data_IF_498919656303
#
_entry.id   IF_498919656303
#
_cell.length_a   1.000
_cell.length_b   1.000
_cell.length_c   1.000
_cell.angle_alpha   90.00
_cell.angle_beta   90.00
_cell.angle_gamma   90.00
#
_symmetry.space_group_name_H-M   'P 1'
#
loop_
_entity.id
_entity.type
_entity.pdbx_description
1 polymer ?
#
# COMPACT_ATOMS: atom_id res chain seq x y z
N UNK A 1 -1.23 17.51 -13.41
CA UNK A 1 -1.84 16.53 -12.15
C UNK A 1 -1.48 17.63 -11.21
N UNK A 2 -2.61 18.59 -11.15
CA UNK A 2 -1.61 19.53 -10.17
C UNK A 2 -2.58 19.38 -8.42
N UNK A 3 -3.00 17.78 -8.34
CA UNK A 3 -2.79 17.53 -7.05
C UNK A 3 -2.10 16.71 -6.69
N UNK A 4 -1.04 16.01 -7.18
CA UNK A 4 0.20 15.22 -7.12
C UNK A 4 -0.21 13.56 -6.50
N UNK A 5 -1.84 13.21 -7.02
CA UNK A 5 -1.86 12.25 -6.86
C UNK A 5 -1.18 10.41 -7.37
N UNK A 6 -1.31 9.79 -6.57
CA UNK A 6 0.15 8.76 -6.33
C UNK A 6 -0.98 7.13 -6.63
N UNK A 7 -0.58 6.48 -7.51
CA UNK A 7 -1.21 5.22 -7.31
C UNK A 7 -0.71 4.28 -5.94
N UNK A 8 -1.95 4.11 -5.28
CA UNK A 8 -1.60 3.33 -4.00
C UNK A 8 -2.21 1.73 -4.42
N UNK A 9 -1.85 1.11 -3.32
CA UNK A 9 -2.38 -0.71 -3.12
C UNK A 9 -3.82 -0.19 -2.53
N UNK A 10 -5.01 -0.60 -3.22
CA UNK A 10 -6.23 -0.57 -2.44
C UNK A 10 -6.74 -1.74 -2.37
N UNK A 11 -7.09 -2.59 -1.21
CA UNK A 11 -7.13 -4.12 -1.62
C UNK A 11 -8.48 -3.61 -0.19
N UNK A 12 -9.55 -4.63 -0.92
CA UNK A 12 -11.05 -5.02 0.28
C UNK A 12 -11.06 -6.68 0.49
N UNK A 13 -10.84 -6.74 2.01
CA UNK A 13 -10.52 -7.81 2.44
C UNK A 13 -11.99 -8.52 2.62
N UNK A 14 -12.68 -8.68 1.51
CA UNK A 14 -14.20 -9.45 1.45
C UNK A 14 -14.43 -10.11 0.81
N UNK A 15 -15.62 -11.07 0.90
CA UNK A 15 -16.14 -12.33 -0.07
C UNK A 15 -17.65 -11.72 -0.04
N UNK A 16 -17.86 -12.73 -0.90
CA UNK A 16 -19.18 -12.43 -1.56
C UNK A 16 -20.22 -13.93 -1.13
N UNK A 17 -20.56 -13.60 -0.11
CA UNK A 17 -21.80 -14.28 0.67
C UNK A 17 -23.15 -13.87 0.35
N UNK A 18 -23.77 -15.06 0.67
CA UNK A 18 -25.26 -15.36 -0.23
C UNK A 18 -26.04 -15.11 1.34
N UNK A 19 -26.62 -13.64 1.19
CA UNK A 19 -27.40 -13.68 2.75
C UNK A 19 -28.77 -14.61 2.35
N UNK A 20 -28.78 -15.49 3.59
CA UNK A 20 -30.04 -16.88 3.68
C UNK A 20 -31.15 -16.03 4.01
N UNK A 21 -31.24 -15.10 4.45
CA UNK A 21 -32.78 -14.13 4.65
C UNK A 21 -33.21 -13.57 3.34
N UNK A 22 -32.11 -13.15 3.04
CA UNK A 22 -32.17 -11.80 2.29
C UNK A 22 -32.29 -12.30 0.40
N UNK A 23 -32.33 -13.63 -0.18
CA UNK A 23 -32.39 -14.15 -1.25
C UNK A 23 -31.25 -13.15 -2.62
N UNK A 24 -30.36 -12.28 -2.00
CA UNK A 24 -29.42 -11.23 -2.52
C UNK A 24 -27.98 -11.78 -1.81
N UNK A 25 -26.94 -11.34 -3.00
CA UNK A 25 -25.38 -11.51 -2.63
C UNK A 25 -24.86 -10.43 -1.97
N UNK A 26 -24.09 -10.07 -0.99
CA UNK A 26 -23.51 -8.83 -0.74
C UNK A 26 -21.75 -9.56 -0.44
N UNK A 27 -21.21 -7.99 -0.63
CA UNK A 27 -19.88 -8.48 -0.01
C UNK A 27 -19.73 -8.31 1.65
N UNK A 28 -19.32 -9.07 2.24
CA UNK A 28 -19.31 -9.10 3.08
C UNK A 28 -17.60 -8.77 4.03
N UNK A 29 -17.42 -8.07 4.82
CA UNK A 29 -15.96 -7.88 5.27
C UNK A 29 -15.70 -9.24 6.36
N UNK A 30 -14.62 -9.93 5.92
CA UNK A 30 -13.77 -10.96 6.09
C UNK A 30 -12.87 -10.67 7.43
N UNK A 31 -13.71 -11.46 8.69
CA UNK A 31 -13.16 -11.37 9.96
C UNK A 31 -11.58 -12.24 10.04
N UNK A 32 -11.21 -12.57 9.41
CA UNK A 32 -10.04 -13.38 9.17
C UNK A 32 -9.03 -13.49 8.13
N UNK A 33 -7.59 -13.46 8.54
CA UNK A 33 -6.98 -13.30 7.10
C UNK A 33 -5.97 -14.64 7.41
N UNK A 34 -6.11 -15.30 6.21
CA UNK A 34 -5.14 -16.77 5.65
C UNK A 34 -6.20 -17.57 6.15
N UNK A 35 -7.74 -17.69 6.98
CA UNK A 35 -8.48 -18.91 7.31
C UNK A 35 -9.28 -19.15 6.26
N UNK A 36 -9.74 -18.11 5.35
CA UNK A 36 -10.78 -18.88 4.49
C UNK A 36 -9.73 -19.13 3.07
N UNK A 37 -10.52 -20.36 2.72
CA UNK A 37 -10.43 -21.10 1.50
C UNK A 37 -11.21 -21.36 0.94
N UNK A 38 -10.90 -20.61 -0.37
CA UNK A 38 -11.21 -20.32 -2.01
C UNK A 38 -11.07 -21.97 -2.35
N UNK A 39 -11.65 -21.83 -3.43
CA UNK A 39 -11.87 -23.34 -4.25
C UNK A 39 -10.41 -24.30 -4.14
N UNK A 40 -8.83 -23.53 -4.50
CA UNK A 40 -7.66 -23.46 -3.79
C UNK A 40 -6.49 -22.65 -3.66
N UNK A 41 -7.28 -21.63 -2.78
CA UNK A 41 -6.36 -20.21 -2.63
C UNK A 41 -6.76 -19.81 -1.06
N UNK A 42 -5.65 -19.64 -0.18
CA UNK A 42 -5.86 -18.95 0.54
C UNK A 42 -6.13 -17.19 0.50
N UNK A 43 -6.62 -16.77 1.34
CA UNK A 43 -6.74 -15.10 1.34
C UNK A 43 -5.38 -14.69 0.94
N UNK A 44 -4.37 -14.90 1.52
CA UNK A 44 -2.99 -14.62 1.35
C UNK A 44 -2.79 -14.37 0.25
N UNK A 45 -2.57 -15.92 -0.63
CA UNK A 45 -2.75 -16.63 -1.45
C UNK A 45 -3.16 -15.61 -3.15
N UNK A 46 -4.53 -15.46 -2.40
CA UNK A 46 -4.91 -14.37 -3.62
C UNK A 46 -4.55 -13.08 -3.63
N UNK A 47 -4.54 -11.76 -2.36
CA UNK A 47 -3.52 -11.17 -2.41
C UNK A 47 -2.07 -10.75 -2.70
N UNK A 48 -1.42 -11.79 -2.53
CA UNK A 48 -0.23 -11.97 -3.49
C UNK A 48 -0.58 -12.34 -4.78
N UNK A 49 -1.19 -13.20 -5.57
CA UNK A 49 -1.43 -12.91 -6.82
C UNK A 49 -2.12 -11.59 -7.58
N UNK A 50 -2.76 -10.93 -6.76
CA UNK A 50 -2.93 -9.78 -7.25
C UNK A 50 -1.84 -8.81 -7.17
N UNK A 51 -1.40 -9.06 -6.08
CA UNK A 51 -0.06 -8.28 -5.79
C UNK A 51 0.88 -8.17 -7.07
N UNK A 52 1.34 -9.26 -7.09
CA UNK A 52 1.82 -10.04 -8.41
C UNK A 52 1.97 -9.41 -10.03
N UNK A 53 -0.14 -9.60 -9.90
CA UNK A 53 0.24 -9.22 -11.39
C UNK A 53 0.20 -7.26 -11.50
N UNK A 54 -0.13 -6.72 -10.36
CA UNK A 54 0.29 -5.79 -10.19
C UNK A 54 1.52 -5.18 -11.09
N UNK A 55 2.63 -5.63 -9.95
CA UNK A 55 3.59 -5.61 -10.51
C UNK A 55 4.52 -5.87 -11.89
N UNK A 56 3.68 -6.67 -12.64
CA UNK A 56 4.31 -7.79 -14.04
C UNK A 56 3.38 -7.59 -14.63
N UNK A 57 2.22 -6.94 -14.69
CA UNK A 57 1.71 -6.32 -16.20
C UNK A 57 2.03 -4.41 -15.75
N UNK A 58 1.96 -4.04 -14.54
CA UNK A 58 2.19 -2.35 -14.41
C UNK A 58 3.46 -1.69 -14.39
N UNK A 59 4.58 -2.82 -14.02
CA UNK A 59 5.63 -2.72 -13.64
C UNK A 59 5.98 -1.72 -12.57
N UNK A 60 4.91 -1.50 -11.32
CA UNK A 60 4.59 -0.83 -10.50
C UNK A 60 4.41 -1.82 -9.16
N UNK A 61 5.00 -1.64 -7.64
CA UNK A 61 5.35 -2.10 -6.24
C UNK A 61 5.13 -0.72 -5.93
N UNK A 62 4.04 -0.42 -4.61
CA UNK A 62 3.16 0.00 -4.19
C UNK A 62 4.33 0.40 -3.06
N UNK A 63 4.11 1.25 -2.28
CA UNK A 63 4.70 2.06 -1.36
C UNK A 63 3.70 2.14 -0.15
N UNK A 64 2.96 2.46 -0.67
CA UNK A 64 1.35 2.88 -0.23
C UNK A 64 -0.03 1.76 -0.02
N UNK A 65 -0.70 1.71 1.24
CA UNK A 65 -1.28 0.53 1.24
C UNK A 65 -2.70 1.53 1.19
N UNK A 66 -4.21 1.46 1.26
CA UNK A 66 -5.42 1.63 2.00
C UNK A 66 -6.17 0.70 2.11
N UNK A 67 -7.01 -0.19 2.88
CA UNK A 67 -7.93 -0.98 3.00
C UNK A 67 -9.00 -0.38 2.44
N UNK A 68 -9.52 -0.99 1.65
CA UNK A 68 -11.24 -1.20 1.29
C UNK A 68 -12.07 -1.05 2.53
N UNK A 69 -12.75 -0.14 2.43
CA UNK A 69 -13.67 0.33 3.40
C UNK A 69 -12.68 0.95 5.07
N UNK A 70 -11.78 1.04 4.81
CA UNK A 70 -10.86 1.15 5.89
C UNK A 70 -10.90 0.07 7.31
N UNK A 71 -11.04 -1.17 6.13
CA UNK A 71 -11.18 -2.38 7.24
C UNK A 71 -9.63 -3.06 7.13
N UNK A 72 -9.41 -3.63 8.10
CA UNK A 72 -8.19 -4.17 8.22
C UNK A 72 -8.18 -5.02 9.68
N UNK A 73 -8.01 -5.75 9.57
CA UNK A 73 -8.15 -6.94 11.36
C UNK A 73 -6.42 -6.78 11.63
N UNK A 74 -6.10 -7.43 12.51
CA UNK A 74 -4.59 -7.74 13.27
C UNK A 74 -3.85 -8.72 12.65
N UNK A 75 -4.41 -10.00 11.43
CA UNK A 75 -3.62 -10.91 10.95
C UNK A 75 -2.90 -10.56 9.70
N UNK A 76 -4.06 -9.52 8.79
CA UNK A 76 -3.50 -8.86 7.83
C UNK A 76 -2.69 -7.57 7.93
N UNK A 77 -2.89 -6.58 9.21
CA UNK A 77 -1.89 -5.93 9.32
C UNK A 77 -0.43 -5.96 10.03
N UNK A 78 -0.34 -7.49 10.23
CA UNK A 78 0.87 -8.19 10.50
C UNK A 78 1.74 -8.32 9.25
N UNK A 79 0.92 -9.04 8.39
CA UNK A 79 1.53 -9.72 6.90
C UNK A 79 1.80 -8.03 6.50
N UNK A 80 0.71 -7.13 6.09
CA UNK A 80 1.28 -5.83 5.53
C UNK A 80 2.49 -5.09 6.32
N UNK A 81 3.00 -5.47 7.28
CA UNK A 81 4.04 -4.89 8.09
C UNK A 81 5.13 -5.55 7.30
N UNK A 82 5.28 -6.83 6.68
CA UNK A 82 6.46 -7.21 5.55
C UNK A 82 6.46 -6.65 4.37
N UNK A 83 5.42 -5.66 3.83
CA UNK A 83 5.51 -5.81 2.60
C UNK A 83 5.59 -4.09 2.24
N UNK A 84 4.58 -3.08 3.18
CA UNK A 84 4.27 -1.52 2.64
C UNK A 84 4.80 -1.50 3.75
N UNK A 85 5.36 0.05 3.80
CA UNK A 85 6.21 0.87 4.25
C UNK A 85 4.99 2.04 5.25
N UNK A 86 4.07 2.82 4.25
CA UNK A 86 3.25 3.27 4.75
C UNK A 86 2.01 3.07 4.27
N UNK A 87 0.94 3.10 5.42
CA UNK A 87 -0.86 2.89 5.36
C UNK A 87 -1.87 4.07 5.52
N UNK A 88 -2.31 4.64 4.57
CA UNK A 88 -3.42 5.02 5.16
C UNK A 88 -4.82 4.80 5.46
N UNK A 89 -5.03 3.79 5.95
CA UNK A 89 -6.13 2.69 6.20
C UNK A 89 -6.79 3.53 7.81
N UNK A 90 -6.23 4.43 8.13
CA UNK A 90 -6.80 4.52 9.50
C UNK A 90 -7.73 5.94 9.31
N UNK A 91 -8.62 5.76 9.57
CA UNK A 91 -10.21 6.80 9.72
C UNK A 91 -11.23 6.29 11.00
N UNK A 92 -10.58 5.10 12.23
CA UNK A 92 -11.36 5.29 13.32
C UNK A 92 -11.67 6.31 14.48
N UNK A 93 -13.01 6.56 14.84
CA UNK A 93 -12.47 7.25 16.15
C UNK A 93 -11.71 7.16 17.26
N UNK A 94 -11.33 5.50 17.43
CA UNK A 94 -10.81 4.79 18.76
C UNK A 94 -9.03 4.88 19.33
N UNK A 95 -8.79 5.31 18.06
CA UNK A 95 -7.08 5.95 17.66
C UNK A 95 -7.42 7.49 18.83
N UNK A 96 -6.53 8.00 19.95
CA UNK A 96 -6.03 9.09 20.24
C UNK A 96 -6.15 9.80 19.03
N UNK A 97 -6.89 11.17 18.95
CA UNK A 97 -7.33 12.26 17.74
C UNK A 97 -6.08 12.67 17.40
N UNK A 98 -5.38 12.90 18.13
CA UNK A 98 -4.13 13.64 18.09
C UNK A 98 -3.24 13.47 17.57
N UNK A 99 -2.66 11.53 16.99
CA UNK A 99 -1.79 11.01 16.17
C UNK A 99 -2.23 11.19 14.81
N UNK A 100 -0.92 11.61 14.15
CA UNK A 100 -1.13 12.15 13.26
C UNK A 100 -0.59 10.75 12.07
N UNK A 101 -0.06 10.10 12.76
CA UNK A 101 0.84 8.71 12.59
C UNK A 101 1.30 8.00 13.47
N UNK A 102 1.59 6.77 13.71
CA UNK A 102 2.04 5.93 14.31
C UNK A 102 2.69 4.51 14.09
N UNK A 103 3.32 3.42 14.72
CA UNK A 103 4.08 2.30 14.68
C UNK A 103 2.52 1.36 15.02
N UNK A 104 1.91 0.69 13.92
CA UNK A 104 0.95 -0.35 14.96
C UNK A 104 1.87 -1.42 16.36
N UNK A 105 0.59 -1.53 16.81
CA UNK A 105 0.91 -3.14 17.74
C UNK A 105 0.36 -4.22 17.24
N UNK A 106 1.49 -5.07 17.46
CA UNK A 106 1.15 -6.11 17.00
C UNK A 106 0.01 -6.80 16.98
N UNK A 107 -0.46 -6.91 18.31
CA UNK A 107 -1.96 -7.46 18.90
C UNK A 107 -2.99 -6.66 18.96
N UNK A 108 -3.01 -5.32 19.10
CA UNK A 108 -3.96 -4.49 18.64
C UNK A 108 -3.76 -3.00 17.90
N UNK A 109 -4.41 -3.04 16.20
CA UNK A 109 -3.37 -2.11 15.27
C UNK A 109 -4.28 -1.22 15.96
N UNK A 110 -4.78 -0.54 16.57
CA UNK A 110 -5.41 0.77 17.86
C UNK A 110 -4.42 0.78 18.38
N UNK A 111 -3.19 0.41 18.96
CA UNK A 111 -2.54 1.20 19.92
C UNK A 111 -0.70 1.11 18.71
N UNK A 112 0.01 2.34 19.15
CA UNK A 112 1.31 2.59 19.38
C UNK A 112 1.75 1.23 19.29
N UNK A 113 2.79 0.70 18.77
CA UNK A 113 3.74 -0.40 18.99
C UNK A 113 5.24 -0.29 18.16
N UNK A 114 5.51 -1.62 17.40
CA UNK A 114 6.55 -1.88 17.35
C UNK A 114 7.05 -2.43 15.93
N UNK A 115 5.44 -2.56 15.35
CA UNK A 115 5.63 -2.66 13.80
C UNK A 115 6.47 -2.09 13.00
N UNK A 116 7.22 -1.97 11.88
CA UNK A 116 8.03 -1.21 11.07
C UNK A 116 6.90 -0.46 10.38
N UNK A 117 5.82 -0.93 9.94
CA UNK A 117 4.68 -0.01 9.43
C UNK A 117 4.06 0.98 9.86
N UNK A 118 4.33 2.31 8.89
CA UNK A 118 3.28 3.68 9.85
C UNK A 118 2.16 3.46 8.90
N UNK A 119 1.19 4.01 10.44
CA UNK A 119 0.44 3.94 9.39
C UNK A 119 -0.03 5.26 10.01
N UNK A 120 -0.98 5.98 8.92
CA UNK A 120 -1.53 7.62 8.76
C UNK A 120 -2.81 7.27 8.65
N UNK A 121 -3.38 9.04 9.41
CA UNK A 121 -4.55 9.24 9.67
C UNK A 121 -5.01 9.69 8.39
N UNK A 122 -6.10 8.89 7.94
CA UNK A 122 -6.85 9.48 6.44
C UNK A 122 -8.35 9.88 6.63
N UNK A 123 -8.95 10.88 6.55
CA UNK A 123 -10.15 11.49 7.27
C UNK A 123 -10.87 11.81 5.93
N UNK A 124 -11.90 11.47 5.87
CA UNK A 124 -12.76 11.50 4.46
C UNK A 124 -14.09 12.96 5.20
N UNK A 125 -13.32 14.48 4.62
CA UNK A 125 -14.56 15.29 4.51
C UNK A 125 -14.74 15.56 5.70
N UNK A 126 -14.10 15.82 6.95
CA UNK A 126 -14.51 16.75 8.30
C UNK A 126 -13.37 17.85 8.13
N UNK A 127 -14.52 18.69 8.00
CA UNK A 127 -14.48 20.20 8.73
C UNK A 127 -13.23 20.70 9.80
N UNK A 128 -14.21 19.96 11.17
CA UNK A 128 -13.75 20.62 12.34
C UNK A 128 -12.35 19.71 12.44
N UNK A 129 -11.80 18.49 11.14
CA UNK A 129 -10.78 18.15 11.82
C UNK A 129 -9.71 19.10 10.53
N UNK A 130 -10.13 19.56 9.73
CA UNK A 130 -8.99 19.84 8.57
C UNK A 130 -9.10 21.45 9.59
N UNK A 131 -9.95 22.18 9.75
CA UNK A 131 -9.39 23.46 10.80
C UNK A 131 -8.98 23.16 11.97
N UNK A 132 -8.66 22.18 12.52
CA UNK A 132 -7.88 21.68 13.69
C UNK A 132 -6.45 21.96 13.01
N UNK A 133 -5.90 20.91 12.29
CA UNK A 133 -4.61 20.63 11.50
C UNK A 133 -4.53 22.33 11.30
N UNK A 134 -5.01 23.04 10.59
CA UNK A 134 -4.54 24.69 10.26
C UNK A 134 -3.66 25.34 11.47
N UNK A 135 -4.65 24.91 12.78
CA UNK A 135 -4.36 25.88 14.10
C UNK A 135 -3.48 25.47 14.77
N UNK A 136 -2.73 23.81 14.46
CA UNK A 136 -1.23 23.25 14.92
C UNK A 136 -0.54 23.66 14.02
N UNK A 137 -0.73 23.95 12.97
CA UNK A 137 -0.02 24.39 12.05
C UNK A 137 0.74 25.58 12.21
N UNK A 138 -0.43 26.65 12.62
CA UNK A 138 -0.26 27.98 12.79
C UNK A 138 0.72 28.30 14.20
N UNK A 139 0.75 27.16 15.13
CA UNK A 139 1.53 27.07 16.24
C UNK A 139 2.97 26.11 15.96
N UNK A 140 3.35 25.77 14.93
CA UNK A 140 4.53 25.38 14.22
C UNK A 140 4.46 23.80 14.08
N UNK A 141 3.57 23.41 14.27
CA UNK A 141 3.46 21.85 14.27
C UNK A 141 3.15 20.96 12.77
N UNK A 142 4.03 20.17 12.29
CA UNK A 142 3.89 19.52 11.58
C UNK A 142 3.04 18.43 11.68
N UNK A 143 2.12 19.19 10.05
CA UNK A 143 0.42 18.25 9.95
C UNK A 143 0.09 17.82 8.53
N UNK A 144 -0.09 16.48 8.90
CA UNK A 144 -0.43 15.76 7.51
C UNK A 144 -2.07 15.86 6.96
N UNK A 145 -2.89 16.27 5.79
CA UNK A 145 -4.12 16.41 5.80
C UNK A 145 -3.79 14.83 4.61
N UNK A 146 -4.22 13.84 5.05
CA UNK A 146 -4.49 12.74 3.70
C UNK A 146 -5.96 13.02 3.42
N UNK A 147 -6.49 12.84 2.22
CA UNK A 147 -7.42 12.90 1.60
C UNK A 147 -8.03 12.03 0.53
N UNK A 148 -8.97 11.51 0.68
CA UNK A 148 -9.53 10.38 -0.37
C UNK A 148 -10.85 10.67 -0.59
N UNK A 149 -11.15 10.15 -2.25
CA UNK A 149 -12.59 9.96 -2.30
C UNK A 149 -12.29 9.10 -3.53
N UNK A 150 -14.01 8.56 -3.71
CA UNK A 150 -14.14 7.49 -4.65
C UNK A 150 -14.72 7.91 -5.86
N UNK A 151 -14.43 7.77 -7.02
CA UNK A 151 -15.29 7.62 -8.47
C UNK A 151 -16.58 7.19 -8.51
N UNK A 152 -17.38 7.68 -7.56
CA UNK A 152 -19.24 7.19 -7.74
C UNK A 152 -19.48 7.16 -8.83
N UNK A 153 -18.97 7.82 -10.36
CA UNK A 153 -20.05 8.17 -11.50
C UNK A 153 -20.82 6.95 -12.14
N UNK A 154 -21.80 6.94 -11.74
CA UNK A 154 -23.06 6.40 -12.56
C UNK A 154 -23.67 7.24 -13.88
N UNK A 155 -23.30 8.27 -13.64
CA UNK A 155 -23.78 9.82 -14.73
C UNK A 155 -22.69 10.23 -15.77
N UNK A 156 -22.33 9.50 -16.56
CA UNK A 156 -21.95 10.00 -18.39
C UNK A 156 -21.33 10.91 -18.37
N UNK A 157 -21.74 12.63 -17.41
CA UNK A 157 -21.10 13.69 -18.12
C UNK A 157 -20.68 14.60 -16.32
N UNK A 158 -20.49 13.45 -16.02
CA UNK A 158 -19.49 14.55 -14.11
C UNK A 158 -18.38 13.98 -13.94
N UNK A 159 -17.53 14.36 -13.68
CA UNK A 159 -15.90 14.36 -13.09
C UNK A 159 -15.86 14.65 -11.73
N UNK A 160 -16.77 13.65 -11.17
CA UNK A 160 -17.12 14.03 -10.06
C UNK A 160 -15.78 13.73 -8.64
N UNK A 161 -15.09 13.32 -9.11
CA UNK A 161 -13.48 13.40 -8.37
C UNK A 161 -12.93 14.99 -8.25
N UNK A 162 -13.01 15.58 -9.41
CA UNK A 162 -12.50 16.12 -9.78
C UNK A 162 -13.17 17.85 -8.85
N UNK A 163 -14.40 17.91 -8.94
CA UNK A 163 -15.57 18.47 -8.03
C UNK A 163 -15.04 18.49 -7.01
N UNK A 164 -14.96 17.29 -6.49
CA UNK A 164 -14.82 16.94 -4.99
C UNK A 164 -13.04 17.57 -4.43
N UNK A 165 -12.44 17.28 -5.48
CA UNK A 165 -10.90 17.44 -5.08
C UNK A 165 -11.15 19.27 -5.28
N UNK A 166 -11.96 20.16 -6.09
CA UNK A 166 -11.30 21.33 -6.20
C UNK A 166 -12.17 22.41 -5.02
N UNK A 167 -13.63 21.14 -4.52
CA UNK A 167 -14.06 21.71 -2.86
C UNK A 167 -13.39 21.55 -2.12
N UNK A 168 -12.78 20.62 -2.27
CA UNK A 168 -11.86 20.47 -0.97
C UNK A 168 -10.57 21.68 -1.00
N UNK A 169 -9.66 21.76 -2.35
CA UNK A 169 -9.12 22.98 -2.45
C UNK A 169 -9.27 24.32 -2.34
N UNK A 170 -10.55 25.06 -2.59
CA UNK A 170 -11.07 25.87 -2.06
C UNK A 170 -11.42 25.96 -0.56
N UNK A 171 -11.73 24.97 0.16
CA UNK A 171 -12.03 25.00 2.08
C UNK A 171 -9.99 25.02 2.38
N UNK A 172 -9.48 24.39 1.80
CA UNK A 172 -7.49 24.67 2.39
C UNK A 172 -7.56 26.29 1.94
N UNK A 173 -7.94 26.62 0.84
CA UNK A 173 -7.42 28.29 0.33
C UNK A 173 -7.55 29.06 1.36
N UNK A 174 -8.84 28.94 2.09
CA UNK A 174 -9.59 29.55 3.53
C UNK A 174 -8.98 29.54 4.33
N UNK A 175 -8.69 28.31 5.07
CA UNK A 175 -8.64 27.89 6.24
C UNK A 175 -6.29 28.51 6.13
N UNK A 176 -5.97 28.28 4.66
CA UNK A 176 -4.58 28.87 4.59
C UNK A 176 -5.05 30.42 4.81
N UNK A 177 -5.32 31.44 4.30
CA UNK A 177 -5.93 32.90 4.45
C UNK A 177 -6.30 32.97 6.21
N UNK A 178 -7.01 32.36 6.23
CA UNK A 178 -7.69 32.30 8.26
C UNK A 178 -6.48 32.26 9.27
N UNK A 179 -5.47 31.36 8.93
CA UNK A 179 -4.17 30.82 9.95
C UNK A 179 -2.75 31.17 9.38
N UNK A 180 -2.99 31.78 8.33
CA UNK A 180 -1.65 32.53 7.88
C UNK A 180 -0.58 31.05 7.39
N UNK A 181 -0.97 30.16 7.30
CA UNK A 181 -0.25 28.81 7.33
C UNK A 181 -0.45 28.38 5.49
N UNK A 182 0.89 28.27 5.14
CA UNK A 182 1.31 27.68 3.92
C UNK A 182 0.98 26.01 3.58
N UNK A 183 0.08 25.64 2.67
CA UNK A 183 0.10 24.34 2.37
C UNK A 183 0.65 24.03 0.88
N UNK A 184 1.11 22.58 0.64
CA UNK A 184 1.32 21.82 -0.59
C UNK A 184 0.66 20.91 -1.05
N UNK A 185 0.66 20.29 -2.08
CA UNK A 185 0.19 18.93 -2.64
C UNK A 185 1.39 17.77 -2.50
N UNK A 186 1.26 17.13 -2.29
CA UNK A 186 2.10 15.64 -2.34
C UNK A 186 1.54 14.16 -2.46
N UNK A 187 2.54 13.88 -3.18
CA UNK A 187 1.85 12.27 -3.91
C UNK A 187 2.04 11.82 -1.93
N UNK A 188 0.76 10.39 -1.92
CA UNK A 188 1.14 10.10 -0.06
C UNK A 188 2.38 9.57 -0.05
N UNK A 189 3.36 8.90 -0.80
CA UNK A 189 4.75 8.65 -0.06
C UNK A 189 5.31 10.11 -0.26
N UNK A 190 5.71 10.68 -0.79
CA UNK A 190 6.48 12.19 -0.18
C UNK A 190 5.68 12.56 1.24
N UNK A 191 4.20 12.66 1.40
CA UNK A 191 3.82 12.88 2.17
C UNK A 191 4.12 12.29 3.09
N UNK A 192 4.42 10.90 3.34
CA UNK A 192 4.75 10.08 4.48
C UNK A 192 6.09 10.19 4.62
N UNK A 193 7.00 10.18 3.48
CA UNK A 193 8.88 10.56 3.85
C UNK A 193 9.14 12.11 4.56
N UNK A 194 8.40 13.04 4.00
CA UNK A 194 7.82 14.46 5.15
C UNK A 194 7.63 14.45 6.18
N UNK A 195 6.55 13.60 6.65
CA UNK A 195 6.16 13.69 7.69
C UNK A 195 7.19 12.85 8.97
N UNK A 196 7.82 12.45 8.70
CA UNK A 196 8.70 11.20 9.08
C UNK A 196 10.24 11.64 9.13
N UNK A 197 10.74 12.55 8.13
CA UNK A 197 11.76 13.55 8.42
C UNK A 197 12.61 12.47 7.41
N UNK A 198 12.26 11.50 6.55
CA UNK A 198 13.05 10.71 5.26
C UNK A 198 13.46 11.89 4.42
N UNK A 199 14.85 11.72 4.64
CA UNK A 199 15.71 12.85 3.77
C UNK A 199 16.29 11.95 2.58
N UNK A 200 16.52 10.89 2.26
CA UNK A 200 16.98 9.85 1.35
C UNK A 200 16.01 9.56 0.03
N UNK A 201 16.67 10.55 -0.86
CA UNK A 201 15.96 10.17 -1.78
C UNK A 201 16.74 9.57 -3.00
N UNK A 202 17.61 8.83 -2.76
CA UNK A 202 18.35 8.20 -3.67
C UNK A 202 17.57 6.40 -3.86
N UNK A 203 17.95 6.46 -4.57
CA UNK A 203 17.11 5.50 -6.05
C UNK A 203 17.45 4.39 -5.87
N UNK A 204 16.14 3.40 -4.95
CA UNK A 204 16.16 2.16 -4.76
C UNK A 204 16.81 1.09 -5.81
N UNK A 205 17.79 0.48 -5.51
CA UNK A 205 18.08 -0.34 -6.48
C UNK A 205 18.74 -1.84 -5.81
N UNK A 206 18.08 -3.07 -6.43
CA UNK A 206 18.57 -4.02 -6.28
C UNK A 206 19.11 -4.61 -7.29
N UNK A 207 20.55 -5.49 -6.59
CA UNK A 207 21.63 -6.37 -7.60
C UNK A 207 20.71 -7.74 -7.25
N UNK A 208 20.16 -8.05 -8.56
CA UNK A 208 19.16 -9.27 -9.32
C UNK A 208 20.44 -10.13 -9.96
N UNK A 209 20.69 -11.49 -9.41
CA UNK A 209 21.74 -12.56 -10.05
C UNK A 209 20.67 -13.33 -10.74
N UNK A 210 20.55 -13.76 -11.64
CA UNK A 210 20.18 -14.95 -12.25
C UNK A 210 21.09 -16.17 -12.22
N UNK A 211 21.04 -17.21 -12.60
CA UNK A 211 21.93 -18.17 -12.49
C UNK A 211 20.92 -19.42 -13.27
N UNK A 212 21.24 -19.50 -14.66
CA UNK A 212 20.61 -20.41 -15.23
C UNK A 212 20.85 -21.67 -15.10
N UNK A 213 21.74 -22.01 -15.06
CA UNK A 213 22.11 -23.24 -14.69
C UNK A 213 21.48 -24.11 -13.21
N UNK A 214 21.80 -23.59 -12.45
CA UNK A 214 21.14 -24.36 -11.32
C UNK A 214 19.72 -23.65 -11.05
N UNK A 215 18.85 -22.63 -11.68
CA UNK A 215 18.07 -22.09 -12.08
C UNK A 215 17.85 -21.26 -10.66
N UNK A 216 18.71 -20.84 -10.00
CA UNK A 216 18.59 -19.83 -8.83
C UNK A 216 19.00 -18.56 -9.27
N UNK A 217 17.77 -17.33 -8.09
CA UNK A 217 18.07 -16.54 -8.02
C UNK A 217 18.14 -15.99 -6.83
N UNK A 218 19.53 -14.55 -6.60
CA UNK A 218 20.14 -14.42 -5.50
C UNK A 218 19.69 -12.75 -5.39
N UNK A 219 19.29 -11.82 -4.78
CA UNK A 219 18.89 -10.88 -4.84
C UNK A 219 20.22 -10.16 -3.58
N UNK A 220 20.63 -8.93 -3.97
CA UNK A 220 21.14 -8.65 -2.69
C UNK A 220 20.97 -6.94 -3.14
N UNK A 221 21.36 -6.50 -1.77
CA UNK A 221 20.84 -4.98 -1.62
C UNK A 221 22.46 -4.61 -0.86
N UNK A 222 22.62 -3.16 -1.31
CA UNK A 222 23.70 -2.61 -0.29
C UNK A 222 23.43 -1.87 0.86
N UNK A 223 21.73 -1.42 0.83
CA UNK A 223 20.84 -1.15 2.35
C UNK A 223 19.39 -1.42 2.21
N UNK A 224 18.71 -1.38 3.46
CA UNK A 224 17.39 -0.69 3.66
C UNK A 224 16.08 -0.96 2.84
N UNK A 225 16.26 -2.56 2.49
CA UNK A 225 14.61 -2.94 1.98
C UNK A 225 13.43 -2.89 3.65
N UNK A 226 12.60 -2.75 3.62
CA UNK A 226 11.64 -2.60 4.30
C UNK A 226 11.14 -4.09 4.29
N UNK A 227 11.01 -4.83 3.34
CA UNK A 227 10.23 -6.32 3.57
C UNK A 227 10.83 -7.32 2.65
N UNK A 228 10.20 -8.86 2.39
CA UNK A 228 11.14 -9.84 1.71
C UNK A 228 10.66 -8.90 0.59
N UNK A 229 11.67 -8.53 -0.82
CA UNK A 229 11.55 -8.97 -2.31
C UNK A 229 10.51 -10.02 -2.29
N UNK A 230 9.80 -9.48 -3.32
CA UNK A 230 8.33 -10.51 -4.37
C UNK A 230 9.01 -10.72 -5.49
N UNK A 231 9.00 -12.18 -6.09
CA UNK A 231 9.13 -12.90 -7.27
C UNK A 231 8.07 -12.85 -7.82
N UNK A 232 7.86 -11.68 -8.66
CA UNK A 232 6.59 -12.00 -9.71
C UNK A 232 6.84 -12.78 -10.73
N UNK A 233 6.32 -13.86 -11.40
CA UNK A 233 6.55 -14.79 -12.37
C UNK A 233 5.49 -15.27 -13.41
N UNK A 234 6.15 -15.41 -14.80
CA UNK A 234 4.53 -15.96 -15.87
C UNK A 234 5.18 -17.34 -16.22
N UNK A 235 3.83 -18.30 -15.89
CA UNK A 235 3.99 -19.16 -16.65
C UNK A 235 3.55 -19.69 -18.08
N UNK A 236 3.47 -20.62 -18.23
CA UNK A 236 3.46 -21.49 -19.54
C UNK A 236 2.05 -21.30 -20.14
N UNK A 237 1.47 -21.18 -18.80
CA UNK A 237 -0.75 -21.07 -19.01
C UNK A 237 -0.80 -19.60 -19.33
N UNK A 238 0.53 -19.07 -19.68
CA UNK A 238 -0.12 -17.60 -19.45
C UNK A 238 -0.46 -16.62 -17.76
N UNK A 239 -0.42 -17.53 -16.72
CA UNK A 239 -0.53 -17.14 -15.78
C UNK A 239 0.37 -16.75 -14.59
N UNK A 240 -0.13 -15.57 -13.94
CA UNK A 240 0.86 -14.59 -12.98
C UNK A 240 0.03 -15.31 -11.86
N UNK A 241 1.72 -15.09 -11.03
CA UNK A 241 1.74 -15.51 -9.74
C UNK A 241 3.03 -14.80 -8.87
N UNK A 242 3.20 -14.57 -7.93
CA UNK A 242 4.00 -14.54 -6.93
C UNK A 242 4.27 -15.24 -5.92
N UNK A 243 5.78 -15.03 -5.34
CA UNK A 243 5.99 -15.73 -4.00
C UNK A 243 7.57 -14.56 -3.52
N UNK A 244 7.35 -14.86 -1.88
CA UNK A 244 8.28 -14.58 -1.47
C UNK A 244 9.80 -14.90 -1.73
N UNK A 245 10.86 -14.31 -1.51
CA UNK A 245 12.23 -15.08 -1.69
C UNK A 245 12.70 -15.26 -0.15
N UNK A 246 13.13 -16.29 0.00
CA UNK A 246 13.90 -17.21 1.19
C UNK A 246 14.73 -16.20 1.53
N UNK A 247 15.46 -15.84 2.96
CA UNK A 247 16.20 -15.07 3.23
C UNK A 247 17.35 -15.68 3.57
N UNK A 248 18.54 -15.16 3.15
CA UNK A 248 20.02 -15.68 3.52
C UNK A 248 20.75 -14.52 4.04
N UNK A 249 21.77 -15.38 4.43
CA UNK A 249 23.34 -14.30 5.11
C UNK A 249 23.57 -13.23 4.14
N UNK A 250 23.78 -13.19 2.65
CA UNK A 250 23.75 -12.03 1.81
C UNK A 250 22.82 -11.57 1.16
N UNK A 251 21.31 -11.66 1.53
CA UNK A 251 20.31 -10.90 1.05
C UNK A 251 19.49 -12.25 0.64
N UNK A 252 18.76 -12.42 -0.30
CA UNK A 252 17.56 -13.08 -0.70
C UNK A 252 17.68 -13.91 -1.72
N UNK A 253 17.35 -15.02 -1.91
CA UNK A 253 17.19 -16.12 -2.84
C UNK A 253 16.16 -17.23 -3.05
N UNK A 254 15.61 -17.51 -4.52
CA UNK A 254 14.99 -17.82 -4.83
C UNK A 254 15.29 -19.27 -6.01
N UNK A 255 14.76 -20.43 -5.74
CA UNK A 255 15.23 -21.83 -6.32
C UNK A 255 13.68 -21.91 -7.57
N UNK A 256 14.24 -21.74 -9.22
CA UNK A 256 12.72 -22.25 -9.87
C UNK A 256 12.66 -23.81 -9.92
N UNK A 257 12.23 -23.98 -9.02
CA UNK A 257 11.77 -25.57 -8.82
C UNK A 257 10.23 -25.93 -10.16
N UNK A 258 9.52 -24.96 -10.58
CA UNK A 258 8.45 -24.74 -11.39
C UNK A 258 9.21 -24.73 -13.20
N UNK A 259 9.42 -26.10 -14.06
CA UNK A 259 9.28 -25.72 -15.16
C UNK A 259 8.45 -24.77 -15.93
N UNK A 260 7.35 -24.97 -15.57
CA UNK A 260 6.38 -23.65 -16.26
C UNK A 260 6.38 -22.35 -16.59
N UNK A 261 7.93 -22.24 -15.44
CA UNK A 261 8.23 -20.79 -15.59
C UNK A 261 9.10 -20.07 -16.50
N UNK A 262 8.29 -19.15 -17.36
CA UNK A 262 8.55 -18.53 -18.63
C UNK A 262 9.41 -17.24 -18.42
N UNK A 263 9.32 -16.23 -17.56
CA UNK A 263 9.88 -15.18 -17.35
C UNK A 263 9.42 -14.83 -15.82
N UNK A 264 10.05 -14.32 -15.32
CA UNK A 264 10.13 -13.27 -13.80
C UNK A 264 10.74 -12.23 -13.73
N UNK A 265 9.97 -11.29 -12.81
CA UNK A 265 10.46 -9.73 -12.41
C UNK A 265 10.35 -9.79 -10.95
N UNK A 266 11.87 -9.12 -10.44
CA UNK A 266 11.93 -9.34 -8.42
C UNK A 266 11.35 -7.79 -7.96
N UNK A 267 10.71 -7.51 -7.73
CA UNK A 267 10.20 -6.23 -7.02
C UNK A 267 9.64 -6.20 -5.49
N UNK A 268 10.34 -4.83 -5.24
CA UNK A 268 10.62 -4.76 -3.58
C UNK A 268 10.16 -3.15 -3.28
N UNK A 269 10.22 -2.74 -2.07
CA UNK A 269 10.29 -1.39 -1.86
C UNK A 269 11.45 -1.44 -0.44
N UNK A 270 12.36 -0.61 -0.22
CA UNK A 270 12.62 0.18 0.76
C UNK A 270 12.05 0.63 2.03
N UNK A 271 12.44 0.76 3.55
CA UNK A 271 11.89 1.57 4.59
C UNK A 271 11.52 3.16 3.96
N UNK A 272 12.41 3.78 3.22
CA UNK A 272 11.91 5.29 2.56
C UNK A 272 10.47 5.16 1.97
N UNK A 273 10.11 3.92 1.39
CA UNK A 273 9.09 4.34 0.32
C UNK A 273 9.51 4.08 -1.22
N UNK A 274 10.71 4.04 -1.24
CA UNK A 274 11.47 3.83 -2.47
C UNK A 274 11.08 2.53 -3.19
N UNK A 275 10.25 2.45 -4.13
CA UNK A 275 10.11 1.42 -5.14
C UNK A 275 11.04 0.94 -5.98
N UNK A 276 11.43 -0.73 -5.96
CA UNK A 276 12.19 -1.13 -7.14
C UNK A 276 11.42 -2.33 -8.20
N UNK A 277 11.27 -2.43 -9.36
CA UNK A 277 11.33 -3.32 -9.84
C UNK A 277 12.62 -3.30 -10.90
N UNK A 278 12.63 -4.71 -11.57
CA UNK A 278 13.50 -4.88 -12.32
C UNK A 278 12.97 -5.05 -13.61
N UNK A 279 13.92 -5.15 -14.53
CA UNK A 279 13.85 -5.74 -16.23
C UNK A 279 13.20 -7.26 -15.55
N UNK A 280 12.66 -7.44 -16.77
CA UNK A 280 12.42 -8.92 -17.11
C UNK A 280 13.40 -9.79 -17.44
N UNK A 281 13.11 -11.08 -16.50
CA UNK A 281 14.27 -12.32 -16.72
C UNK A 281 13.10 -13.36 -17.73
N UNK A 282 13.35 -13.54 -18.78
CA UNK A 282 13.35 -14.47 -19.99
C UNK A 282 14.29 -15.78 -19.25
N UNK A 283 13.35 -16.60 -18.74
CA UNK A 283 13.81 -18.49 -18.69
C UNK A 283 14.08 -19.03 -20.24
N UNK A 284 12.81 -19.04 -20.40
CA UNK A 284 12.27 -19.99 -21.74
C UNK A 284 11.87 -18.95 -23.06
N UNK A 285 12.56 -18.88 -24.09
CA UNK A 285 11.69 -18.42 -25.62
C UNK A 285 10.57 -19.59 -25.82
#
# INVERSE_FOLDING_TARGET
NNYQDEIGWHYHHSDWYKQKSKNYFQWNLIETFNNTIYRNKTDREIAIQQFASFVYLNRFYPAVFRAGWVWENRDFSNWLDSLIPFDYSHNWSEVDNDLNFYHPNKNNLFESGKLSRTIIKSVEKDTTYIESLFRKASHGETVLYSYYTHNYGITKNNNCIISAANRTHSKLKKLSQKYGVKFRYCSASEAAQLMLNIKDSSQYTLNVNFNKSDKSICVSNSNNTFGVPLICYKTTENEIKGAFLSQSKNGWYYVINNSSIISFIIASVNKNGNAFVSKDYIIRQ
#
